data_IF_448533400293
#
_entry.id   IF_448533400293
#
_cell.length_a   1.000
_cell.length_b   1.000
_cell.length_c   1.000
_cell.angle_alpha   90.00
_cell.angle_beta   90.00
_cell.angle_gamma   90.00
#
_symmetry.space_group_name_H-M   'P 1'
#
loop_
_entity.id
_entity.type
_entity.pdbx_description
1 polymer ?
#
# COMPACT_ATOMS: atom_id res chain seq x y z
N UNK A 1 30.42 -25.11 -26.84
CA UNK A 1 30.98 -24.56 -25.21
C UNK A 1 30.68 -23.07 -25.11
N UNK A 2 30.90 -22.16 -26.01
CA UNK A 2 30.92 -20.73 -26.17
C UNK A 2 29.18 -20.35 -26.22
N UNK A 3 28.19 -21.46 -26.78
CA UNK A 3 27.40 -21.01 -26.73
C UNK A 3 26.41 -21.16 -25.40
N UNK A 4 26.36 -22.13 -24.67
CA UNK A 4 26.01 -22.62 -23.46
C UNK A 4 26.68 -21.62 -22.25
N UNK A 5 28.02 -21.34 -22.32
CA UNK A 5 28.02 -20.37 -21.62
C UNK A 5 27.43 -18.68 -21.62
N UNK A 6 26.73 -18.31 -22.78
CA UNK A 6 26.21 -17.72 -23.52
C UNK A 6 24.55 -17.62 -22.90
N UNK A 7 24.15 -19.24 -23.10
CA UNK A 7 23.05 -18.50 -22.31
C UNK A 7 22.75 -19.25 -20.69
N UNK A 8 23.67 -19.84 -20.40
CA UNK A 8 24.08 -19.68 -18.74
C UNK A 8 24.13 -18.35 -18.04
N UNK A 9 25.18 -17.32 -18.94
CA UNK A 9 25.06 -16.15 -18.94
C UNK A 9 24.18 -15.46 -18.30
N UNK A 10 22.73 -15.44 -19.48
CA UNK A 10 21.18 -14.77 -19.74
C UNK A 10 20.39 -15.36 -18.82
N UNK A 11 20.67 -16.62 -18.36
CA UNK A 11 19.55 -16.89 -17.22
C UNK A 11 20.04 -16.34 -15.92
N UNK A 12 21.31 -16.48 -15.37
CA UNK A 12 21.93 -15.94 -14.52
C UNK A 12 21.59 -14.19 -14.43
N UNK A 13 21.85 -13.93 -15.65
CA UNK A 13 21.21 -12.42 -15.16
C UNK A 13 19.88 -11.98 -15.05
N UNK A 14 19.12 -12.71 -15.69
CA UNK A 14 17.56 -12.72 -15.94
C UNK A 14 17.09 -12.71 -14.41
N UNK A 15 17.80 -14.31 -13.76
CA UNK A 15 17.42 -14.49 -12.29
C UNK A 15 17.59 -13.95 -11.34
N UNK A 16 18.83 -13.13 -11.52
CA UNK A 16 19.68 -12.09 -10.52
C UNK A 16 18.43 -10.70 -10.78
N UNK A 17 18.17 -10.09 -11.93
CA UNK A 17 17.33 -9.20 -12.33
C UNK A 17 16.06 -9.10 -11.42
N UNK A 18 15.33 -10.39 -11.54
CA UNK A 18 13.89 -10.57 -10.96
C UNK A 18 13.81 -10.77 -9.49
N UNK A 19 15.29 -11.71 -8.95
CA UNK A 19 15.50 -11.28 -7.62
C UNK A 19 15.36 -10.16 -6.68
N UNK A 20 16.30 -8.74 -7.91
CA UNK A 20 16.97 -7.59 -7.43
C UNK A 20 15.74 -6.46 -7.41
N UNK A 21 14.97 -6.74 -8.40
CA UNK A 21 13.56 -6.35 -8.70
C UNK A 21 12.23 -6.69 -7.80
N UNK A 22 12.14 -7.96 -7.35
CA UNK A 22 11.02 -8.56 -6.26
C UNK A 22 11.69 -7.72 -5.45
N UNK A 23 12.89 -7.59 -4.44
CA UNK A 23 13.26 -6.87 -3.24
C UNK A 23 13.23 -5.58 -2.86
N UNK A 24 13.05 -4.92 -4.12
CA UNK A 24 13.21 -3.77 -4.11
C UNK A 24 11.58 -3.71 -4.45
N UNK A 25 10.10 -3.72 -4.23
CA UNK A 25 9.21 -4.20 -3.96
C UNK A 25 8.78 -4.41 -2.69
N UNK A 26 7.58 -3.20 -2.27
CA UNK A 26 6.42 -3.13 -0.71
C UNK A 26 7.38 -2.68 0.19
N UNK A 27 8.07 -1.93 0.31
CA UNK A 27 8.96 -0.71 1.24
C UNK A 27 7.65 -0.33 2.32
N UNK A 28 7.60 -0.63 3.41
CA UNK A 28 6.92 -0.05 4.17
C UNK A 28 7.24 1.64 4.60
N UNK A 29 6.57 2.57 4.18
CA UNK A 29 6.53 3.67 4.40
C UNK A 29 6.09 4.55 5.43
N UNK A 30 6.95 4.76 6.54
CA UNK A 30 5.98 5.51 7.65
C UNK A 30 5.59 6.49 7.39
N UNK A 31 4.43 6.90 6.93
CA UNK A 31 3.63 8.33 6.31
C UNK A 31 3.98 9.62 7.35
N UNK A 32 5.27 10.18 6.81
CA UNK A 32 5.90 11.23 7.59
C UNK A 32 4.65 12.37 7.31
N UNK A 33 4.62 12.92 8.53
CA UNK A 33 4.09 14.14 9.00
C UNK A 33 4.08 15.37 7.89
N UNK A 34 2.97 16.04 7.12
CA UNK A 34 3.20 16.11 6.28
C UNK A 34 4.22 17.97 6.60
N UNK A 35 5.09 17.90 5.72
CA UNK A 35 6.05 18.94 5.89
C UNK A 35 5.83 20.49 5.74
N UNK A 36 6.03 20.90 7.21
CA UNK A 36 6.12 22.41 7.27
C UNK A 36 6.60 23.21 6.24
N UNK A 37 7.00 23.41 4.84
CA UNK A 37 7.21 23.87 4.10
C UNK A 37 8.01 24.29 2.83
N UNK A 38 6.93 23.99 2.42
CA UNK A 38 6.10 24.25 0.87
C UNK A 38 5.41 25.94 0.85
N UNK A 39 6.26 26.92 0.74
CA UNK A 39 5.85 28.55 0.83
C UNK A 39 5.39 28.32 -0.73
N UNK A 40 4.27 28.62 -1.31
CA UNK A 40 3.38 28.77 -2.60
C UNK A 40 2.14 29.01 -2.86
N UNK A 41 1.64 29.90 -2.62
CA UNK A 41 0.14 30.57 -3.40
C UNK A 41 -1.18 30.30 -2.29
N UNK A 42 -1.32 31.44 -1.96
CA UNK A 42 -2.53 31.88 -1.45
C UNK A 42 -4.15 31.55 -2.04
N UNK A 43 -4.82 31.13 -1.30
CA UNK A 43 -6.33 31.00 -1.85
C UNK A 43 -6.78 29.58 -2.05
N UNK A 44 -6.64 29.04 -0.57
CA UNK A 44 -7.35 28.19 -0.01
C UNK A 44 -7.84 28.04 1.17
N UNK A 45 -8.68 28.61 2.27
CA UNK A 45 -8.42 28.92 3.40
C UNK A 45 -10.26 27.91 3.70
N UNK A 46 -9.89 26.75 3.57
CA UNK A 46 -11.34 25.43 3.71
C UNK A 46 -10.90 23.64 3.65
N UNK A 47 -10.16 23.52 3.87
CA UNK A 47 -10.16 21.47 4.19
C UNK A 47 -8.52 21.26 4.29
N UNK A 48 -7.79 21.72 5.18
CA UNK A 48 -6.55 20.92 5.93
C UNK A 48 -6.11 20.01 6.95
N UNK A 49 -7.19 19.75 7.32
CA UNK A 49 -7.04 18.68 9.01
C UNK A 49 -7.56 17.35 8.52
N UNK A 50 -8.44 17.48 7.38
CA UNK A 50 -8.40 15.38 7.44
C UNK A 50 -8.58 14.81 6.20
N UNK A 51 -7.39 13.89 6.26
CA UNK A 51 -7.83 13.04 4.83
C UNK A 51 -8.60 12.50 4.07
N UNK A 52 -8.97 11.96 3.19
CA UNK A 52 -9.93 11.47 3.01
C UNK A 52 -11.01 10.66 3.96
N UNK A 53 -12.78 11.28 3.75
CA UNK A 53 -13.30 10.48 4.34
C UNK A 53 -13.97 9.42 4.43
N UNK A 54 -13.07 8.44 4.47
CA UNK A 54 -13.15 7.33 4.20
C UNK A 54 -14.95 6.40 4.62
N UNK A 55 -15.62 7.05 5.28
CA UNK A 55 -17.01 6.31 5.38
C UNK A 55 -17.63 6.67 3.93
N UNK A 56 -17.35 7.95 3.33
CA UNK A 56 -18.31 8.38 2.19
C UNK A 56 -17.36 6.93 0.97
N UNK A 57 -16.62 6.71 0.95
CA UNK A 57 -15.68 5.65 0.47
C UNK A 57 -16.49 4.19 0.75
N UNK A 58 -17.39 3.94 1.83
CA UNK A 58 -17.66 2.63 2.30
C UNK A 58 -16.46 1.86 2.84
N UNK A 59 -15.90 2.52 3.72
CA UNK A 59 -14.64 1.88 4.32
C UNK A 59 -14.71 2.09 6.05
N UNK A 60 -14.91 0.98 6.59
CA UNK A 60 -15.66 0.69 7.79
C UNK A 60 -14.41 0.14 8.51
N UNK A 61 -14.00 1.35 9.59
CA UNK A 61 -12.71 1.73 10.60
C UNK A 61 -13.00 0.57 11.43
N UNK A 62 -11.75 -0.45 11.50
CA UNK A 62 -11.83 -1.77 12.43
C UNK A 62 -11.19 -0.76 13.61
N UNK A 63 -11.51 -1.33 14.84
CA UNK A 63 -11.00 -0.84 16.70
C UNK A 63 -9.63 -0.86 16.57
N UNK A 64 -8.52 -1.11 15.53
CA UNK A 64 -6.97 -1.30 16.14
C UNK A 64 -6.79 -0.67 14.85
N UNK A 65 -7.17 -1.17 13.36
CA UNK A 65 -6.24 -1.15 12.52
C UNK A 65 -6.94 -1.35 10.87
N UNK A 66 -6.79 -0.23 10.33
CA UNK A 66 -7.43 -1.08 8.71
C UNK A 66 -6.75 -1.20 7.42
N UNK A 67 -6.37 -2.06 6.90
CA UNK A 67 -6.02 -2.24 5.76
C UNK A 67 -6.92 -1.30 4.63
N UNK A 68 -6.45 -0.72 4.11
CA UNK A 68 -7.23 -0.36 2.74
C UNK A 68 -6.19 -0.64 1.32
N UNK A 69 -6.34 -1.94 0.92
CA UNK A 69 -6.19 -2.30 -0.14
C UNK A 69 -6.93 -1.19 -2.05
N UNK A 70 -5.85 -0.51 -2.23
CA UNK A 70 -6.74 0.15 -3.70
C UNK A 70 -5.64 -1.13 -4.91
N UNK A 71 -6.93 -1.81 -5.68
CA UNK A 71 -6.45 -2.55 -6.36
C UNK A 71 -7.32 -2.51 -7.97
N UNK A 72 -7.02 -3.05 -9.11
CA UNK A 72 -7.60 -2.97 -10.28
C UNK A 72 -8.00 -4.35 -10.81
N UNK A 73 -9.12 -4.14 -12.09
CA UNK A 73 -9.44 -5.09 -12.45
C UNK A 73 -8.83 -5.93 -13.18
N UNK A 74 -8.31 -7.07 -13.29
CA UNK A 74 -7.84 -8.37 -13.01
C UNK A 74 -5.79 -8.24 -12.89
N UNK A 75 -6.16 -7.36 -11.78
CA UNK A 75 -4.52 -6.90 -10.87
C UNK A 75 -4.43 -8.62 -10.56
N UNK A 76 -3.29 -9.86 -10.80
CA UNK A 76 -2.90 -11.00 -10.44
C UNK A 76 -1.84 -10.62 -8.96
N UNK A 77 -1.23 -9.51 -8.93
CA UNK A 77 -0.43 -9.17 -7.46
C UNK A 77 -1.05 -9.40 -6.49
N UNK A 78 -2.70 -7.95 -6.97
CA UNK A 78 -3.48 -7.35 -5.92
C UNK A 78 -4.22 -8.93 -5.15
N UNK A 79 -4.69 -10.07 -5.68
CA UNK A 79 -4.98 -11.17 -5.14
C UNK A 79 -3.90 -11.40 -4.38
N UNK A 80 -2.89 -11.78 -4.72
CA UNK A 80 -1.99 -12.36 -3.55
C UNK A 80 -1.85 -11.00 -2.49
N UNK A 81 -1.65 -9.81 -2.55
CA UNK A 81 -2.27 -9.28 -1.72
C UNK A 81 -2.87 -9.11 -0.67
N UNK A 82 -4.38 -9.43 -1.43
CA UNK A 82 -5.88 -9.13 -0.36
C UNK A 82 -5.41 -10.85 0.55
N UNK A 83 -5.24 -11.71 -0.15
CA UNK A 83 -4.53 -13.29 0.34
C UNK A 83 -3.59 -12.89 1.85
N UNK A 84 -3.02 -12.18 1.29
CA UNK A 84 -2.20 -12.04 2.76
C UNK A 84 -2.44 -10.76 4.11
N UNK A 85 -3.03 -10.15 3.06
CA UNK A 85 -3.59 -9.18 4.31
C UNK A 85 -4.89 -9.78 5.31
N UNK A 86 -5.73 -10.54 4.89
CA UNK A 86 -6.64 -11.18 5.27
C UNK A 86 -6.10 -12.24 6.25
N UNK A 87 -4.77 -13.08 5.41
CA UNK A 87 -4.53 -14.37 6.73
C UNK A 87 -3.62 -13.30 8.20
N UNK A 88 -3.35 -12.00 7.34
CA UNK A 88 -2.79 -11.40 9.02
C UNK A 88 -3.94 -10.61 9.57
N UNK A 89 -4.45 -10.28 9.17
CA UNK A 89 -6.06 -9.91 9.91
C UNK A 89 -6.80 -10.87 10.57
N UNK A 90 -6.46 -12.11 9.98
CA UNK A 90 -7.35 -13.25 10.46
C UNK A 90 -6.71 -13.85 12.10
N UNK A 91 -5.09 -13.68 12.39
CA UNK A 91 -4.40 -13.91 13.09
C UNK A 91 -4.30 -12.21 13.82
N UNK A 92 -4.86 -11.37 13.49
CA UNK A 92 -4.59 -10.19 14.78
C UNK A 92 -6.21 -9.18 15.06
N UNK A 93 -6.65 -9.34 15.95
CA UNK A 93 -8.05 -9.06 16.28
C UNK A 93 -7.83 -7.75 16.26
N UNK A 94 -9.20 -7.18 16.20
CA UNK A 94 -9.02 -5.38 15.97
C UNK A 94 -8.85 -4.96 14.66
N UNK A 95 -7.76 -5.89 13.51
CA UNK A 95 -7.60 -5.19 12.17
C UNK A 95 -8.86 -6.04 11.16
N UNK A 96 -8.71 -5.14 10.78
CA UNK A 96 -9.85 -5.08 9.22
C UNK A 96 -9.26 -5.09 7.50
N UNK A 97 -9.50 -5.50 6.85
CA UNK A 97 -9.25 -5.15 6.05
C UNK A 97 -10.21 -5.12 4.31
N UNK A 98 -9.80 -3.90 3.62
CA UNK A 98 -10.93 -3.54 2.61
C UNK A 98 -10.34 -3.37 1.07
N UNK A 99 -10.81 -3.85 0.03
CA UNK A 99 -10.39 -3.70 -1.11
C UNK A 99 -11.43 -2.28 -2.03
N UNK A 100 -10.78 -1.37 -2.42
CA UNK A 100 -11.01 -0.53 -3.21
C UNK A 100 -10.54 -0.77 -4.59
N UNK A 101 -11.25 -1.01 -5.98
CA UNK A 101 -11.04 -0.64 -7.18
C UNK A 101 -10.91 0.48 -7.76
N UNK A 102 -9.62 0.59 -8.47
CA UNK A 102 -9.20 2.07 -8.79
C UNK A 102 -9.85 2.64 -9.78
N UNK A 103 -10.34 2.02 -10.35
CA UNK A 103 -11.52 2.72 -11.38
C UNK A 103 -13.06 2.95 -10.49
N UNK A 104 -13.38 2.68 -9.64
CA UNK A 104 -14.90 2.81 -8.74
C UNK A 104 -14.30 4.42 -8.25
N UNK A 105 -13.16 4.76 -7.15
CA UNK A 105 -12.74 5.56 -6.46
C UNK A 105 -11.51 6.62 -7.48
N UNK A 106 -11.80 7.05 -8.32
CA UNK A 106 -11.06 7.59 -9.13
C UNK A 106 -10.65 8.81 -8.14
N UNK A 107 -11.19 9.42 -7.63
CA UNK A 107 -11.12 11.04 -6.49
C UNK A 107 -10.32 10.88 -5.45
N UNK A 108 -10.36 9.50 -5.03
CA UNK A 108 -9.66 8.94 -3.59
C UNK A 108 -7.80 8.62 -4.44
N UNK A 109 -8.09 7.81 -5.14
CA UNK A 109 -6.65 7.80 -5.99
C UNK A 109 -6.17 8.81 -6.15
N UNK A 110 -6.78 10.17 -6.34
CA UNK A 110 -5.96 10.79 -7.02
C UNK A 110 -5.56 11.88 -5.91
N UNK A 111 -6.13 11.88 -4.56
CA UNK A 111 -6.10 12.41 -3.29
C UNK A 111 -5.10 11.35 -2.39
N UNK A 112 -4.77 10.50 -2.86
CA UNK A 112 -4.11 9.45 -2.41
C UNK A 112 -2.68 9.46 -3.24
N UNK A 113 -2.40 10.09 -4.37
CA UNK A 113 -1.43 9.84 -5.22
C UNK A 113 -0.73 8.32 -5.30
N UNK A 114 -2.27 7.51 -5.59
CA UNK A 114 -2.26 6.07 -5.78
C UNK A 114 -1.61 5.89 -7.16
N UNK A 115 -0.28 5.46 -7.05
CA UNK A 115 0.57 5.56 -8.80
C UNK A 115 0.22 3.92 -9.63
N UNK A 116 0.26 3.34 -8.53
CA UNK A 116 -0.12 1.92 -9.54
C UNK A 116 -0.58 0.99 -8.16
N UNK A 117 -1.07 -0.39 -8.78
CA UNK A 117 -1.46 -1.17 -8.10
C UNK A 117 -0.51 -2.25 -7.60
N UNK A 118 -0.65 -3.27 -6.83
CA UNK A 118 -1.84 -2.75 -5.50
C UNK A 118 -0.65 -1.34 -4.57
N UNK A 119 -1.53 -0.87 -4.00
CA UNK A 119 -0.90 0.05 -3.35
C UNK A 119 -2.03 -0.05 -2.09
N UNK A 120 -1.35 -0.35 -0.75
CA UNK A 120 -2.20 -0.81 0.63
C UNK A 120 -2.21 0.78 1.41
N UNK A 121 -3.01 1.24 1.72
CA UNK A 121 -3.06 2.05 2.94
C UNK A 121 -3.48 1.66 4.35
N UNK A 122 -2.52 1.67 5.22
CA UNK A 122 -2.68 1.12 6.69
C UNK A 122 -3.03 2.61 7.93
N UNK A 123 -4.12 2.36 8.34
CA UNK A 123 -5.03 3.48 9.09
C UNK A 123 -5.25 3.12 10.29
N UNK A 124 -5.26 4.02 11.43
CA UNK A 124 -5.43 4.04 12.69
C UNK A 124 -7.33 3.56 12.65
N UNK A 125 -7.69 3.94 14.06
CA UNK A 125 -9.32 3.37 14.63
C UNK A 125 -9.84 4.82 14.22
N UNK A 126 -8.86 5.94 14.05
CA UNK A 126 -9.12 6.85 13.81
C UNK A 126 -9.54 7.47 12.60
N UNK A 127 -8.81 7.00 11.50
CA UNK A 127 -8.59 7.05 9.86
C UNK A 127 -7.48 7.61 9.69
N UNK A 128 -6.66 7.87 10.38
CA UNK A 128 -5.29 8.34 9.97
C UNK A 128 -3.93 7.60 9.29
N UNK A 129 -3.98 7.80 8.38
CA UNK A 129 -2.69 7.12 7.73
C UNK A 129 -1.12 6.99 8.59
N UNK A 130 -0.91 5.72 8.53
CA UNK A 130 0.19 5.87 9.40
C UNK A 130 1.42 5.20 9.16
N UNK A 131 0.64 4.34 8.13
CA UNK A 131 1.82 3.90 6.99
C UNK A 131 1.48 3.75 5.62
N UNK A 132 2.00 3.16 4.78
CA UNK A 132 1.78 2.92 2.75
C UNK A 132 2.56 1.77 2.36
N UNK A 133 2.48 1.03 1.94
CA UNK A 133 3.03 0.01 1.47
C UNK A 133 2.63 -0.03 -0.25
N UNK A 134 3.45 -0.07 -0.89
CA UNK A 134 2.85 0.08 -2.95
C UNK A 134 3.72 -1.23 -3.59
N UNK A 135 2.94 -1.84 -4.20
CA UNK A 135 3.39 -3.62 -4.87
C UNK A 135 2.51 -4.40 -4.07
N UNK A 136 3.04 -5.47 -4.71
CA UNK A 136 2.59 -6.97 -4.12
C UNK A 136 3.63 -6.91 -2.58
N UNK A 137 2.64 -6.98 -1.11
CA UNK A 137 2.94 -6.86 -0.02
C UNK A 137 2.96 -8.03 0.56
N UNK A 138 4.03 -8.83 1.18
CA UNK A 138 4.07 -9.88 2.21
C UNK A 138 3.86 -9.42 3.61
N UNK A 139 3.65 -10.96 4.00
CA UNK A 139 3.16 -11.15 5.69
C UNK A 139 4.00 -10.12 6.70
N UNK A 140 5.24 -10.35 6.28
CA UNK A 140 6.11 -9.55 7.29
C UNK A 140 5.90 -8.16 7.22
N UNK A 141 5.87 -7.59 5.74
CA UNK A 141 5.50 -6.09 6.06
C UNK A 141 4.17 -5.43 6.04
N UNK A 142 3.20 -6.07 5.90
CA UNK A 142 1.79 -5.97 6.69
C UNK A 142 2.40 -5.88 8.10
N UNK A 143 2.76 -7.24 9.14
CA UNK A 143 2.76 -6.84 10.30
C UNK A 143 3.96 -5.77 10.90
N UNK A 144 4.35 -5.48 10.39
CA UNK A 144 6.00 -4.50 10.46
C UNK A 144 4.75 -3.24 10.38
N UNK A 145 3.98 -2.77 9.63
CA UNK A 145 3.16 -1.88 9.12
C UNK A 145 1.76 -1.44 10.23
N UNK A 146 1.45 -2.76 10.77
CA UNK A 146 0.99 -2.51 11.97
C UNK A 146 1.62 -2.32 13.17
N UNK A 147 2.64 -2.58 13.57
CA UNK A 147 3.83 -2.18 14.99
C UNK A 147 3.55 -0.75 14.84
N UNK A 148 3.62 0.04 13.80
CA UNK A 148 3.97 1.23 14.03
C UNK A 148 2.34 2.11 13.91
N UNK A 149 1.10 1.42 14.15
CA UNK A 149 -0.60 2.08 14.57
C UNK A 149 -0.27 1.96 16.05
N UNK A 150 -0.31 3.76 16.58
CA UNK A 150 -0.34 3.70 18.24
C UNK A 150 -1.54 3.28 18.81
N UNK A 151 -1.45 2.65 19.92
CA UNK A 151 -1.97 1.63 20.87
C UNK A 151 -2.70 2.48 21.58
#
# INVERSE_FOLDING_TARGET
MVRVLLVVAIVALTLVAGAWWRSRQGRVRQSAKPDAGRTGRAGDTGHRDKGPRWADAGVDLAPRATFVQFSAEFCGPCRTTSRTLDAVRADTPGVGHVELDVDRYPVLVRQLSVLRAPTVVVLDAHGHEVARMTGAVQPRQAREALDLVPV
#
